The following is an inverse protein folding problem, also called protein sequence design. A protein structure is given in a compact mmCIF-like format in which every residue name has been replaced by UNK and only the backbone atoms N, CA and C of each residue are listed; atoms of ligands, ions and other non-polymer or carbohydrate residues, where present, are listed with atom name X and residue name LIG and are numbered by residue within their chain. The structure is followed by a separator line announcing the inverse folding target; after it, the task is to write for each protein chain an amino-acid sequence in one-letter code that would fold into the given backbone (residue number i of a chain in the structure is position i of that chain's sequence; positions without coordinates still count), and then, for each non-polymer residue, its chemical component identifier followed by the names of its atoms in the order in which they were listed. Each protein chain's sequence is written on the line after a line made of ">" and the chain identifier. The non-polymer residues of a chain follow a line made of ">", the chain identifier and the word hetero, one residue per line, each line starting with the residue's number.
data_IF_676615306601
#
_entry.id   IF_676615306601
#
_cell.length_a   1.000
_cell.length_b   1.000
_cell.length_c   1.000
_cell.angle_alpha   90.00
_cell.angle_beta   90.00
_cell.angle_gamma   90.00
#
_symmetry.space_group_name_H-M   'P 1'
#
loop_
_entity.id
_entity.type
_entity.pdbx_description
1 polymer ?
#
# COMPACT_ATOMS: atom_id res chain seq x y z
N UNK A 1 3.05 -15.77 62.21
CA UNK A 1 4.06 -14.74 61.87
C UNK A 1 4.48 -15.21 60.11
N UNK A 2 5.23 -16.20 60.14
CA UNK A 2 5.62 -16.79 58.78
C UNK A 2 4.86 -17.11 57.44
N UNK A 3 3.68 -17.70 58.09
CA UNK A 3 2.82 -18.08 57.29
C UNK A 3 1.52 -17.15 56.56
N UNK A 4 1.36 -16.45 57.19
CA UNK A 4 1.31 -14.95 56.97
C UNK A 4 1.43 -14.45 56.01
N UNK A 5 2.61 -13.98 56.11
CA UNK A 5 3.86 -13.10 55.25
C UNK A 5 3.96 -13.93 53.92
N UNK A 6 4.00 -15.08 53.70
CA UNK A 6 4.13 -15.69 52.57
C UNK A 6 2.68 -15.31 52.09
N UNK A 7 1.32 -15.49 52.39
CA UNK A 7 0.19 -15.48 52.09
C UNK A 7 0.00 -14.27 51.60
N UNK A 8 0.39 -13.08 51.95
CA UNK A 8 0.51 -11.41 51.66
C UNK A 8 1.36 -11.93 50.56
N UNK A 9 2.41 -12.21 50.44
CA UNK A 9 3.49 -11.91 49.25
C UNK A 9 3.09 -12.37 47.98
N UNK A 10 2.45 -13.84 48.00
CA UNK A 10 2.08 -14.77 47.44
C UNK A 10 0.45 -14.17 46.63
N UNK A 11 -0.44 -13.22 47.61
CA UNK A 11 -1.48 -12.08 47.19
C UNK A 11 -1.50 -11.38 46.59
N UNK A 12 0.07 -10.93 46.54
CA UNK A 12 0.25 -9.49 46.03
C UNK A 12 1.07 -9.60 44.95
N UNK A 13 1.74 -10.73 44.52
CA UNK A 13 3.07 -10.66 43.61
C UNK A 13 2.16 -11.79 42.56
N UNK A 14 1.74 -12.70 43.11
CA UNK A 14 1.11 -14.10 42.63
C UNK A 14 2.59 -15.09 42.34
N UNK A 15 1.79 -16.32 41.62
CA UNK A 15 2.61 -17.30 42.17
C UNK A 15 4.16 -16.88 40.61
N UNK A 16 5.29 -17.05 40.72
CA UNK A 16 6.13 -17.24 39.64
C UNK A 16 5.69 -18.17 38.33
N UNK A 17 5.31 -17.20 37.79
CA UNK A 17 5.27 -17.37 36.33
C UNK A 17 4.19 -17.19 35.63
N UNK A 18 3.28 -16.52 36.63
CA UNK A 18 1.83 -15.69 36.26
C UNK A 18 1.93 -14.73 35.50
N UNK A 19 1.15 -14.48 34.16
CA UNK A 19 1.15 -13.37 33.42
C UNK A 19 0.38 -12.70 34.10
N UNK A 20 1.27 -11.56 33.91
CA UNK A 20 0.48 -10.09 34.21
C UNK A 20 -0.33 -9.23 33.29
N UNK A 21 -1.37 -9.00 33.48
CA UNK A 21 -2.18 -7.57 32.40
C UNK A 21 -1.73 -6.12 33.01
N UNK A 22 -1.21 -5.89 33.47
CA UNK A 22 -0.18 -4.70 33.62
C UNK A 22 1.08 -4.81 33.15
N UNK A 23 1.76 -3.68 32.40
CA UNK A 23 2.58 -3.73 31.89
C UNK A 23 3.75 -4.18 33.28
N UNK A 24 4.67 -4.96 33.31
CA UNK A 24 6.04 -5.48 33.82
C UNK A 24 6.50 -4.03 34.28
N UNK A 25 6.78 -5.35 35.75
CA UNK A 25 7.50 -4.05 36.76
C UNK A 25 9.24 -3.88 36.43
N UNK A 26 9.03 -2.81 36.02
CA UNK A 26 11.10 -2.40 35.32
C UNK A 26 11.40 -1.69 36.87
N UNK A 27 12.37 -2.34 37.43
CA UNK A 27 13.26 -1.86 38.15
C UNK A 27 14.51 -0.70 37.57
N UNK A 28 14.61 -1.00 36.88
CA UNK A 28 15.56 0.13 36.76
C UNK A 28 15.23 0.45 34.91
N UNK A 29 14.35 1.65 34.88
CA UNK A 29 13.63 2.19 33.65
C UNK A 29 14.80 3.23 33.12
N UNK A 30 15.53 3.63 33.66
CA UNK A 30 17.05 4.33 33.24
C UNK A 30 17.03 4.03 31.72
N UNK A 31 16.57 5.45 30.73
CA UNK A 31 16.85 5.54 29.51
C UNK A 31 16.05 4.51 28.37
N UNK A 32 14.71 3.88 29.24
CA UNK A 32 13.50 3.39 28.41
C UNK A 32 12.82 4.43 27.57
N UNK A 33 12.25 5.32 29.37
CA UNK A 33 11.60 7.01 28.79
C UNK A 33 12.85 8.02 28.63
N UNK A 34 13.08 8.31 27.62
CA UNK A 34 14.21 9.00 27.52
C UNK A 34 13.37 10.60 27.39
N UNK A 35 14.15 11.97 27.78
CA UNK A 35 13.50 12.92 27.13
C UNK A 35 13.57 13.63 25.89
N UNK A 36 13.20 12.57 24.64
CA UNK A 36 13.14 13.16 23.04
C UNK A 36 12.07 12.62 23.10
N UNK A 37 11.57 13.16 21.68
CA UNK A 37 10.29 12.68 21.18
C UNK A 37 10.54 11.86 20.08
N UNK A 38 9.52 10.85 20.20
CA UNK A 38 9.46 9.89 19.09
C UNK A 38 8.17 10.10 18.12
N UNK A 39 8.19 9.89 17.10
CA UNK A 39 7.08 9.99 16.06
C UNK A 39 5.86 8.84 16.46
N UNK A 40 4.80 9.55 16.61
CA UNK A 40 3.63 9.53 17.15
C UNK A 40 3.54 8.68 18.91
N UNK A 41 4.39 10.30 19.13
CA UNK A 41 4.49 9.76 21.04
C UNK A 41 3.42 10.82 21.35
N UNK A 42 2.75 10.63 21.94
CA UNK A 42 1.86 12.05 22.70
C UNK A 42 2.56 12.94 23.60
N UNK A 43 2.11 14.13 23.35
CA UNK A 43 2.91 15.54 23.97
C UNK A 43 1.97 16.35 23.85
N UNK A 44 2.52 17.11 25.80
CA UNK A 44 1.34 17.84 26.27
C UNK A 44 1.50 19.68 25.50
N UNK A 45 2.69 20.02 24.57
CA UNK A 45 2.97 20.71 24.45
C UNK A 45 2.37 21.58 23.09
N UNK A 46 1.97 20.50 22.13
CA UNK A 46 1.02 21.26 21.30
C UNK A 46 -0.13 20.93 21.50
N UNK A 47 -1.06 21.68 20.76
CA UNK A 47 -2.69 21.70 21.17
C UNK A 47 -3.13 20.01 20.32
N UNK A 48 -2.75 19.48 19.38
CA UNK A 48 -3.20 18.24 19.36
C UNK A 48 -2.65 17.31 19.86
N UNK A 49 -2.03 16.95 20.65
CA UNK A 49 -1.41 16.01 21.41
C UNK A 49 -0.55 15.53 21.68
N UNK A 50 -0.07 15.43 19.87
CA UNK A 50 0.89 14.78 19.36
C UNK A 50 2.63 15.02 18.94
N UNK A 51 3.45 14.40 19.44
CA UNK A 51 4.72 14.97 18.78
C UNK A 51 5.14 15.07 17.38
N UNK A 52 4.22 14.37 16.60
CA UNK A 52 4.28 14.44 15.18
C UNK A 52 3.52 15.80 14.80
N UNK A 53 3.85 16.48 14.43
CA UNK A 53 3.40 17.50 13.31
C UNK A 53 3.01 17.99 12.24
N UNK A 54 2.09 18.41 11.14
CA UNK A 54 1.68 18.91 10.19
C UNK A 54 3.30 19.22 9.69
N UNK A 55 3.73 19.47 8.52
CA UNK A 55 4.90 20.32 7.90
C UNK A 55 3.49 21.59 7.54
N UNK A 56 4.91 22.79 7.32
CA UNK A 56 3.86 24.07 6.63
C UNK A 56 3.50 24.04 5.21
N UNK A 57 2.23 24.28 4.71
CA UNK A 57 1.82 24.47 4.22
C UNK A 57 2.17 25.17 2.94
N UNK A 58 2.95 24.31 1.94
CA UNK A 58 3.50 24.48 0.51
C UNK A 58 5.23 24.21 0.63
N UNK A 59 5.63 23.44 1.57
CA UNK A 59 6.34 23.04 2.12
C UNK A 59 7.00 22.09 0.81
N UNK A 60 8.02 21.82 -0.05
CA UNK A 60 8.74 20.92 -1.09
C UNK A 60 9.44 20.03 -0.29
N UNK A 61 9.44 18.56 0.34
CA UNK A 61 10.90 18.32 0.65
C UNK A 61 11.65 17.68 -0.16
N UNK A 62 13.09 17.41 -0.31
CA UNK A 62 14.16 16.92 -1.41
C UNK A 62 13.67 15.25 -1.22
N UNK A 63 13.61 15.01 -2.52
CA UNK A 63 13.27 13.15 -3.08
C UNK A 63 14.14 13.56 -4.20
N UNK A 64 13.96 11.43 -4.51
CA UNK A 64 15.16 11.74 -6.24
C UNK A 64 13.87 11.39 -6.95
N UNK A 65 13.80 11.81 -8.31
CA UNK A 65 13.61 12.20 -9.36
C UNK A 65 12.86 10.35 -9.65
N UNK A 66 11.56 10.43 -10.47
CA UNK A 66 11.29 9.30 -11.12
C UNK A 66 12.10 9.59 -12.20
N UNK A 67 12.96 8.38 -12.84
CA UNK A 67 13.35 8.29 -14.52
C UNK A 67 11.92 7.78 -15.45
N UNK A 68 11.55 8.43 -16.49
CA UNK A 68 10.65 8.21 -17.30
C UNK A 68 11.23 7.30 -18.15
N UNK A 69 10.64 6.35 -19.38
CA UNK A 69 11.46 5.49 -20.28
C UNK A 69 11.80 5.99 -21.02
N UNK A 70 11.94 7.27 -21.91
CA UNK A 70 12.93 8.11 -22.32
C UNK A 70 14.01 9.03 -22.08
N UNK A 71 14.89 8.59 -20.50
CA UNK A 71 15.09 9.11 -19.45
C UNK A 71 14.94 10.50 -19.01
N UNK A 72 13.98 11.40 -18.61
CA UNK A 72 13.48 12.11 -18.57
C UNK A 72 13.37 11.98 -16.94
N UNK A 73 13.87 12.62 -16.19
CA UNK A 73 14.09 13.13 -14.44
C UNK A 73 12.55 14.17 -13.99
N UNK A 74 12.07 13.08 -13.77
CA UNK A 74 10.62 14.36 -12.83
C UNK A 74 10.70 13.94 -11.47
N UNK A 75 10.86 15.06 -10.92
CA UNK A 75 10.54 15.03 -9.21
C UNK A 75 9.40 14.90 -8.97
N UNK A 76 9.28 13.82 -7.84
CA UNK A 76 7.28 13.93 -7.30
C UNK A 76 6.84 15.17 -6.97
N UNK A 77 7.33 16.45 -6.50
CA UNK A 77 6.66 18.04 -6.58
C UNK A 77 6.15 18.29 -8.13
N UNK A 78 6.55 17.92 -8.73
CA UNK A 78 6.06 18.74 -10.35
C UNK A 78 5.40 17.99 -10.74
N UNK A 79 4.33 18.61 -11.53
CA UNK A 79 3.23 18.91 -12.41
C UNK A 79 2.99 18.41 -13.24
N UNK A 80 3.67 17.32 -13.29
CA UNK A 80 4.09 16.32 -14.64
C UNK A 80 3.10 15.07 -14.41
N UNK A 81 2.47 15.02 -15.99
CA UNK A 81 1.78 13.73 -15.81
C UNK A 81 2.36 12.37 -14.92
N UNK A 82 3.33 12.35 -14.95
CA UNK A 82 3.87 11.05 -14.42
C UNK A 82 3.27 11.39 -12.64
N UNK A 83 3.21 12.21 -12.43
CA UNK A 83 3.18 12.19 -11.41
C UNK A 83 1.84 12.31 -10.70
N UNK A 84 0.51 13.06 -11.35
CA UNK A 84 -0.47 13.41 -11.47
C UNK A 84 -1.27 12.03 -12.18
N UNK A 85 -1.14 11.31 -12.94
CA UNK A 85 -1.87 10.30 -13.83
C UNK A 85 -2.32 11.00 -15.21
N UNK A 86 -2.12 12.08 -15.23
CA UNK A 86 -2.55 13.36 -16.38
C UNK A 86 -3.18 14.49 -16.17
N UNK A 87 -3.25 15.69 -17.27
CA UNK A 87 -3.68 16.71 -16.67
C UNK A 87 -5.45 16.84 -16.68
N UNK A 88 -5.68 16.45 -15.15
CA UNK A 88 -6.87 16.15 -15.97
C UNK A 88 -7.47 17.69 -15.57
N UNK A 89 -7.94 18.55 -16.08
CA UNK A 89 -9.20 19.57 -16.01
C UNK A 89 -10.27 19.32 -15.44
N UNK A 90 -10.99 20.19 -15.26
CA UNK A 90 -12.20 20.21 -14.81
C UNK A 90 -13.17 19.24 -15.37
N UNK A 91 -13.18 18.64 -17.01
CA UNK A 91 -13.83 17.84 -17.42
C UNK A 91 -13.05 16.25 -17.70
N UNK A 92 -11.76 16.00 -16.89
CA UNK A 92 -11.34 14.53 -16.10
C UNK A 92 -11.13 13.41 -18.03
N UNK A 93 -10.59 14.08 -18.78
CA UNK A 93 -10.28 13.17 -20.60
C UNK A 93 -9.06 12.61 -20.48
N UNK A 94 -7.72 13.58 -19.84
CA UNK A 94 -6.28 13.51 -20.78
C UNK A 94 -5.32 12.99 -19.69
N UNK A 95 -5.73 11.40 -19.64
CA UNK A 95 -4.77 10.83 -18.65
C UNK A 95 -3.77 10.05 -19.78
N UNK A 96 -2.26 9.97 -19.20
CA UNK A 96 -1.60 9.63 -19.76
C UNK A 96 -1.88 7.48 -20.51
N UNK A 97 -1.80 8.09 -21.68
CA UNK A 97 -2.56 6.49 -22.23
C UNK A 97 -1.64 5.48 -21.81
N UNK A 98 -0.48 5.56 -21.96
CA UNK A 98 0.58 4.55 -21.48
C UNK A 98 1.26 4.43 -20.03
N UNK A 99 1.99 3.17 -19.61
CA UNK A 99 3.18 3.67 -18.61
C UNK A 99 4.21 4.15 -19.25
N UNK A 100 4.91 5.63 -18.66
CA UNK A 100 5.66 6.56 -18.59
C UNK A 100 7.04 5.97 -18.20
N UNK A 101 6.80 4.79 -17.13
CA UNK A 101 8.24 4.45 -16.88
C UNK A 101 8.69 2.77 -18.18
N UNK A 102 9.99 2.57 -17.71
CA UNK A 102 10.55 1.28 -18.59
C UNK A 102 9.92 -0.31 -17.50
N UNK A 103 9.09 -0.87 -18.10
CA UNK A 103 8.88 -2.20 -17.37
C UNK A 103 9.45 -3.33 -17.78
N UNK A 104 10.19 -3.20 -16.66
CA UNK A 104 11.04 -4.68 -16.46
C UNK A 104 10.99 -5.76 -15.77
N UNK A 105 11.57 -7.24 -15.20
CA UNK A 105 11.48 -7.65 -14.42
C UNK A 105 11.28 -7.39 -12.49
N UNK A 106 11.95 -6.35 -12.74
CA UNK A 106 12.17 -5.50 -11.24
C UNK A 106 10.87 -5.07 -10.88
N UNK A 107 10.35 -3.88 -12.20
CA UNK A 107 9.32 -3.51 -11.73
C UNK A 107 7.97 -3.97 -11.70
N UNK A 108 7.89 -5.05 -12.24
CA UNK A 108 6.94 -6.08 -11.88
C UNK A 108 6.33 -7.00 -10.60
N UNK A 109 8.14 -7.16 -10.40
CA UNK A 109 8.50 -7.93 -8.79
C UNK A 109 7.74 -7.05 -7.82
N UNK A 110 8.41 -5.62 -8.18
CA UNK A 110 7.84 -4.19 -7.42
C UNK A 110 6.51 -4.27 -7.25
N UNK A 111 5.72 -4.57 -8.27
CA UNK A 111 4.36 -3.69 -8.69
C UNK A 111 3.81 -5.14 -7.58
N UNK A 112 3.62 -6.28 -7.77
CA UNK A 112 3.08 -7.37 -7.46
C UNK A 112 3.17 -7.52 -6.03
N UNK A 113 4.94 -7.23 -4.91
CA UNK A 113 4.54 -7.18 -3.63
C UNK A 113 3.76 -5.75 -3.37
N UNK A 114 3.87 -4.80 -3.96
CA UNK A 114 2.75 -3.66 -3.54
C UNK A 114 1.29 -3.93 -3.52
N UNK A 115 0.84 -4.71 -4.42
CA UNK A 115 -0.40 -5.29 -5.01
C UNK A 115 -0.84 -6.15 -3.67
N UNK A 116 0.14 -7.07 -3.90
CA UNK A 116 -0.24 -8.36 -2.36
C UNK A 116 -0.47 -7.79 -1.06
N UNK A 117 0.33 -6.54 -0.77
CA UNK A 117 0.31 -5.99 0.22
C UNK A 117 -0.98 -5.01 0.72
N UNK A 118 -1.53 -4.16 -0.37
CA UNK A 118 -2.20 -3.39 -0.59
C UNK A 118 -3.91 -3.23 -1.28
N UNK A 119 -3.23 -3.96 -2.10
CA UNK A 119 -4.81 -3.65 -3.04
C UNK A 119 -5.30 -5.62 -3.26
N UNK A 120 -4.77 -6.42 -3.29
CA UNK A 120 -5.59 -7.69 -3.20
C UNK A 120 -6.25 -8.15 -2.34
N UNK A 121 -6.04 -7.33 -0.76
CA UNK A 121 -7.11 -7.84 0.32
C UNK A 121 -8.44 -7.59 -0.10
N UNK A 122 -8.79 -6.31 -0.82
CA UNK A 122 -9.96 -6.04 -1.97
C UNK A 122 -10.42 -6.84 -3.02
N UNK A 123 -9.33 -7.05 -3.82
CA UNK A 123 -9.15 -6.87 -5.35
C UNK A 123 -9.31 -8.33 -5.66
N UNK A 124 -8.60 -9.49 -4.40
CA UNK A 124 -7.78 -10.53 -4.74
C UNK A 124 -6.65 -10.76 -5.18
N UNK A 125 -5.94 -11.87 -5.25
CA UNK A 125 -4.76 -11.77 -6.15
C UNK A 125 -4.57 -12.01 -7.37
N UNK A 126 -5.65 -12.72 -8.02
CA UNK A 126 -5.66 -12.85 -9.35
C UNK A 126 -6.61 -11.65 -9.66
N UNK A 127 -7.00 -10.64 -9.00
CA UNK A 127 -8.07 -9.49 -9.23
C UNK A 127 -8.92 -9.44 -10.02
N UNK A 128 -9.87 -10.86 -9.28
CA UNK A 128 -11.40 -11.18 -10.11
C UNK A 128 -12.20 -10.27 -8.95
N UNK A 129 -11.82 -9.28 -7.57
CA UNK A 129 -12.61 -8.79 -6.86
C UNK A 129 -12.95 -9.36 -5.95
N UNK A 130 -12.42 -10.85 -5.80
CA UNK A 130 -12.59 -11.85 -4.80
C UNK A 130 -11.51 -11.43 -3.80
N UNK A 131 -10.89 -10.16 -3.07
CA UNK A 131 -10.11 -10.21 -1.96
C UNK A 131 -11.02 -10.51 -0.65
N UNK A 132 -10.30 -10.85 0.51
CA UNK A 132 -10.90 -11.28 1.81
C UNK A 132 -11.91 -10.28 2.51
N UNK A 133 -11.96 -9.36 1.92
CA UNK A 133 -12.65 -8.15 2.39
C UNK A 133 -13.88 -8.50 1.76
N UNK A 134 -14.39 -8.96 0.64
CA UNK A 134 -15.79 -9.70 0.00
C UNK A 134 -16.42 -10.39 0.97
N UNK A 135 -15.50 -11.44 1.50
CA UNK A 135 -16.06 -12.88 2.30
C UNK A 135 -16.42 -12.07 3.45
N UNK A 136 -16.09 -10.68 4.29
CA UNK A 136 -16.16 -10.84 5.58
C UNK A 136 -17.45 -9.84 5.91
N UNK A 137 -18.02 -9.48 4.33
CA UNK A 137 -19.56 -9.21 4.88
C UNK A 137 -19.98 -7.64 4.99
N UNK A 138 -19.00 -6.87 5.16
CA UNK A 138 -18.62 -5.83 5.27
C UNK A 138 -19.57 -4.78 4.39
N UNK A 139 -19.84 -5.18 3.19
CA UNK A 139 -20.78 -4.44 2.31
C UNK A 139 -19.57 -3.85 1.16
N UNK A 140 -18.73 -3.96 1.16
CA UNK A 140 -17.17 -4.01 0.12
C UNK A 140 -16.96 -4.76 -0.92
N UNK A 141 -17.61 -4.66 -2.05
CA UNK A 141 -17.01 -5.50 -3.31
C UNK A 141 -16.54 -4.60 -4.06
N UNK A 142 -15.10 -4.78 -4.03
CA UNK A 142 -14.02 -4.67 -4.99
C UNK A 142 -14.42 -4.85 -6.47
N UNK A 143 -14.39 -4.07 -7.43
CA UNK A 143 -14.58 -4.35 -9.02
C UNK A 143 -13.45 -5.62 -9.06
N UNK A 144 -13.77 -6.55 -10.22
CA UNK A 144 -12.78 -7.35 -10.76
C UNK A 144 -11.90 -6.43 -11.84
N UNK A 145 -11.04 -6.51 -11.88
CA UNK A 145 -10.10 -5.60 -12.63
C UNK A 145 -9.70 -5.99 -13.99
N UNK A 146 -10.64 -7.31 -14.35
CA UNK A 146 -10.69 -8.08 -15.34
C UNK A 146 -11.92 -7.19 -16.25
N UNK A 147 -13.09 -6.41 -15.51
CA UNK A 147 -13.91 -6.02 -16.38
C UNK A 147 -13.33 -4.70 -17.33
N UNK A 148 -14.61 -5.15 -18.65
CA UNK A 148 -14.69 -4.52 -19.70
C UNK A 148 -13.94 -3.27 -19.83
N UNK A 149 -14.69 -2.36 -18.57
CA UNK A 149 -14.82 -0.90 -18.56
C UNK A 149 -13.77 -0.69 -17.88
N UNK A 150 -12.68 -1.23 -16.62
CA UNK A 150 -11.79 -1.79 -16.36
C UNK A 150 -10.67 -1.58 -17.47
N UNK A 151 -10.55 -2.78 -18.11
CA UNK A 151 -9.79 -2.88 -19.42
C UNK A 151 -9.46 -1.50 -20.38
N UNK A 152 -10.65 -1.24 -20.44
CA UNK A 152 -10.10 -0.07 -21.36
C UNK A 152 -10.25 1.47 -20.82
N UNK A 153 -9.78 1.48 -19.31
CA UNK A 153 -9.18 2.54 -18.59
C UNK A 153 -7.63 2.92 -18.99
N UNK A 154 -7.11 3.81 -19.60
CA UNK A 154 -6.09 4.34 -19.93
C UNK A 154 -5.01 4.26 -18.49
N UNK A 155 -3.49 3.99 -18.68
CA UNK A 155 -2.91 3.75 -17.44
C UNK A 155 -3.24 4.71 -16.10
N UNK A 156 -2.30 6.17 -16.82
CA UNK A 156 -3.07 7.47 -16.06
C UNK A 156 -4.19 7.64 -15.44
N UNK A 157 -5.47 6.88 -15.45
CA UNK A 157 -6.73 7.11 -14.92
C UNK A 157 -6.28 5.61 -13.75
N UNK A 158 -5.96 4.60 -13.50
CA UNK A 158 -5.35 3.47 -13.08
C UNK A 158 -4.92 4.00 -11.73
N UNK A 159 -4.13 4.58 -12.26
CA UNK A 159 -2.96 5.34 -11.62
C UNK A 159 -3.41 6.33 -10.59
N UNK A 160 -4.36 7.37 -11.03
CA UNK A 160 -4.82 8.12 -10.25
C UNK A 160 -5.94 7.45 -9.70
N UNK A 161 -6.93 6.36 -9.54
CA UNK A 161 -8.23 5.32 -8.83
C UNK A 161 -6.86 5.03 -7.44
N UNK A 162 -5.68 4.80 -8.04
CA UNK A 162 -4.48 4.14 -6.86
C UNK A 162 -4.24 5.07 -6.11
N UNK A 163 -3.61 6.41 -6.85
CA UNK A 163 -3.69 7.43 -5.82
C UNK A 163 -4.43 8.26 -5.39
N UNK A 164 -5.88 8.17 -5.63
CA UNK A 164 -7.08 9.99 -5.22
C UNK A 164 -8.02 8.86 -4.23
N UNK A 165 -7.88 7.46 -5.27
CA UNK A 165 -9.99 6.45 -4.76
C UNK A 165 -10.69 6.22 -5.88
N UNK A 166 -11.27 5.29 -5.91
CA UNK A 166 -11.91 5.26 -7.23
C UNK A 166 -13.39 7.13 -7.32
N UNK A 167 -13.89 7.43 -8.25
CA UNK A 167 -14.44 9.00 -7.98
C UNK A 167 -14.07 10.03 -7.66
N UNK A 168 -11.90 9.86 -7.47
CA UNK A 168 -11.51 10.79 -7.17
C UNK A 168 -11.66 10.98 -5.68
N UNK A 169 -11.73 9.60 -5.27
CA UNK A 169 -12.00 9.50 -3.34
C UNK A 169 -13.44 9.77 -2.86
N UNK A 170 -14.74 10.15 -3.69
CA UNK A 170 -15.84 10.20 -3.55
C UNK A 170 -16.70 8.77 -3.13
N UNK A 171 -15.60 7.71 -4.10
CA UNK A 171 -15.93 6.36 -3.90
C UNK A 171 -15.90 5.61 -3.45
N UNK A 172 -15.83 4.14 -3.29
CA UNK A 172 -15.63 3.23 -2.01
C UNK A 172 -14.29 3.25 -1.86
N UNK A 173 -13.61 2.76 -2.69
CA UNK A 173 -11.91 2.77 -2.62
C UNK A 173 -11.00 3.83 -2.46
N UNK A 174 -10.95 4.16 -1.31
CA UNK A 174 -10.00 5.15 -0.97
C UNK A 174 -7.96 5.29 -1.67
N UNK A 175 -8.04 6.52 -1.56
CA UNK A 175 -6.15 6.66 -2.49
C UNK A 175 -5.46 5.97 -1.50
N UNK A 176 -4.24 5.42 -1.98
CA UNK A 176 -3.16 5.39 -1.28
C UNK A 176 -2.00 5.84 -1.75
N UNK A 177 -2.23 7.20 -1.87
CA UNK A 177 -0.93 8.48 -2.15
C UNK A 177 0.17 8.38 -0.99
N UNK A 178 -0.34 8.32 0.13
CA UNK A 178 0.35 8.46 1.49
C UNK A 178 0.97 7.42 1.72
N UNK A 179 0.72 6.21 1.17
CA UNK A 179 1.32 4.81 1.49
C UNK A 179 2.73 4.55 0.17
N UNK A 180 1.92 4.46 -0.80
CA UNK A 180 2.30 4.15 -2.23
C UNK A 180 3.40 5.49 -2.72
N UNK A 181 4.91 5.73 -3.03
CA UNK A 181 5.00 6.31 -3.84
C UNK A 181 4.70 6.16 -5.34
N UNK A 182 5.07 7.41 -5.83
CA UNK A 182 4.75 7.45 -7.26
C UNK A 182 5.40 6.51 -8.55
N UNK A 183 6.86 6.09 -7.53
CA UNK A 183 7.25 4.50 -8.58
C UNK A 183 6.45 3.59 -8.06
N UNK A 184 6.08 3.48 -6.80
CA UNK A 184 5.26 2.31 -6.29
C UNK A 184 3.45 2.11 -7.27
N UNK A 185 3.23 3.32 -7.37
CA UNK A 185 2.27 3.18 -7.83
C UNK A 185 1.71 2.97 -9.60
N UNK A 186 3.07 3.16 -10.24
CA UNK A 186 3.50 2.85 -11.99
C UNK A 186 3.43 1.28 -11.87
N UNK A 187 4.06 0.91 -10.75
CA UNK A 187 4.69 -0.75 -10.40
C UNK A 187 3.41 -1.53 -10.54
N UNK A 188 2.34 -0.75 -9.36
CA UNK A 188 1.01 -1.51 -9.41
C UNK A 188 0.61 -1.13 -10.30
N UNK A 189 0.23 -0.42 -11.41
CA UNK A 189 -0.53 -0.02 -13.12
C UNK A 189 0.51 -0.93 -13.69
N UNK A 190 1.64 -1.60 -13.85
CA UNK A 190 2.17 -2.37 -14.52
C UNK A 190 1.97 -3.75 -14.23
N UNK A 191 1.86 -3.78 -12.80
CA UNK A 191 1.45 -5.22 -12.44
C UNK A 191 -0.42 -5.23 -12.65
N UNK A 192 -1.14 -4.85 -12.23
CA UNK A 192 -2.18 -4.96 -13.38
C UNK A 192 -2.29 -5.29 -14.53
N UNK A 193 -1.90 -4.71 -15.47
CA UNK A 193 -1.39 -4.71 -16.76
C UNK A 193 -1.29 -6.45 -17.14
N UNK A 194 -0.51 -6.50 -16.58
CA UNK A 194 0.64 -7.74 -16.41
C UNK A 194 -1.00 -9.09 -16.00
N UNK A 195 -1.16 -8.82 -14.67
CA UNK A 195 -2.77 -9.58 -14.05
C UNK A 195 -3.95 -9.32 -15.29
N UNK A 196 -4.29 -8.47 -16.12
CA UNK A 196 -5.03 -8.28 -17.09
C UNK A 196 -4.68 -8.96 -18.39
N UNK A 197 -3.00 -9.00 -18.92
CA UNK A 197 -2.81 -9.80 -19.68
C UNK A 197 -2.91 -11.31 -19.66
N UNK A 198 -2.73 -11.94 -18.39
CA UNK A 198 -2.71 -13.06 -18.13
C UNK A 198 -3.80 -13.86 -18.24
N UNK A 199 -4.89 -13.16 -18.34
CA UNK A 199 -6.41 -13.84 -18.69
C UNK A 199 -6.76 -13.34 -20.06
N UNK A 200 -6.24 -12.74 -20.88
CA UNK A 200 -6.66 -12.56 -22.29
C UNK A 200 -5.85 -13.14 -23.53
N UNK A 201 -4.41 -13.96 -22.59
CA UNK A 201 -3.20 -14.85 -23.63
C UNK A 201 -3.88 -16.41 -23.71
N UNK A 202 -4.33 -16.44 -24.86
CA UNK A 202 -4.41 -17.91 -24.43
C UNK A 202 -3.78 -18.89 -24.27
N UNK A 203 -3.99 -20.56 -24.13
CA UNK A 203 -2.33 -21.38 -23.67
C UNK A 203 -1.62 -21.60 -24.60
N UNK A 204 -2.06 -21.60 -25.92
CA UNK A 204 -1.68 -21.52 -27.11
C UNK A 204 -0.07 -20.53 -27.55
N UNK A 205 -0.91 -19.24 -27.16
CA UNK A 205 0.10 -18.06 -27.15
C UNK A 205 0.96 -17.80 -26.31
N UNK A 206 0.40 -18.58 -24.70
CA UNK A 206 1.24 -18.53 -23.57
C UNK A 206 2.68 -19.45 -24.74
N UNK A 207 2.42 -20.93 -24.36
CA UNK A 207 3.18 -21.83 -24.79
C UNK A 207 4.34 -21.30 -26.11
N UNK A 208 3.44 -20.30 -26.98
CA UNK A 208 4.41 -20.07 -28.30
C UNK A 208 5.53 -18.72 -27.61
N UNK A 209 4.89 -18.28 -26.51
CA UNK A 209 6.26 -17.05 -26.12
C UNK A 209 6.95 -17.55 -25.13
N UNK A 210 6.48 -18.74 -24.25
CA UNK A 210 7.49 -19.95 -23.02
C UNK A 210 7.78 -20.94 -23.36
N UNK A 211 7.98 -21.30 -24.98
CA UNK A 211 8.53 -22.74 -25.33
C UNK A 211 8.66 -23.58 -24.56
N UNK A 212 6.98 -23.75 -23.36
CA UNK A 212 6.45 -24.48 -22.59
C UNK A 212 5.16 -24.30 -22.03
N UNK A 213 4.87 -25.93 -21.62
CA UNK A 213 3.09 -25.35 -21.34
C UNK A 213 2.77 -25.34 -20.08
N UNK A 214 1.78 -24.01 -20.41
CA UNK A 214 1.45 -23.02 -19.31
C UNK A 214 1.55 -23.48 -17.41
N UNK A 215 0.77 -24.75 -18.18
CA UNK A 215 0.67 -25.26 -15.81
C UNK A 215 2.02 -25.91 -15.87
N UNK A 216 3.00 -26.13 -16.39
CA UNK A 216 4.54 -26.49 -16.26
C UNK A 216 5.37 -25.29 -15.16
N UNK A 217 4.79 -24.01 -15.59
CA UNK A 217 5.54 -23.30 -14.67
C UNK A 217 4.67 -23.36 -13.16
N UNK A 218 5.43 -23.38 -12.02
CA UNK A 218 4.71 -23.50 -10.96
C UNK A 218 4.03 -21.68 -10.99
N UNK A 219 3.10 -21.76 -9.82
CA UNK A 219 2.11 -20.72 -9.86
C UNK A 219 3.20 -20.02 -8.95
N UNK A 220 3.53 -18.63 -9.10
CA UNK A 220 4.40 -17.77 -8.47
C UNK A 220 3.63 -18.12 -7.11
N UNK A 221 4.79 -18.39 -5.86
CA UNK A 221 3.74 -18.51 -4.73
C UNK A 221 3.91 -17.34 -4.02
#
# INVERSE_FOLDING_TARGET
>A
MFVALVGLVIGLFGLRGDLGRKPPLEVFADMDRQPKLRPAEPNRFFANGSSSQLPVEGTVARSEPLVLADGTEVYPFEGHDANTGGTVNAKGTNYVATLPIAVDAAVLARGRERYDITCAICHGRAGDGQGVVSTLGVGMSAASLHDASILKMPDGQLYRTIAFGSKEGQGVMKGYKTQLNVADRWAVVAYVRALQYSRLVGPEELKEIYGKEPDSVPAAE
#
